data_IF_308450980301
#
_entry.id   IF_308450980301
#
_cell.length_a   1.000
_cell.length_b   1.000
_cell.length_c   1.000
_cell.angle_alpha   90.00
_cell.angle_beta   90.00
_cell.angle_gamma   90.00
#
_symmetry.space_group_name_H-M   'P 1'
#
loop_
_entity.id
_entity.type
_entity.pdbx_description
1 polymer ?
#
# COMPACT_ATOMS: atom_id res chain seq x y z
N UNK A 1 -8.67 23.32 -10.45
CA UNK A 1 -9.40 23.19 -9.71
C UNK A 1 -9.99 21.78 -10.16
N UNK A 2 -10.95 21.83 -11.58
CA UNK A 2 -11.53 21.52 -12.59
C UNK A 2 -11.06 19.64 -12.28
N UNK A 3 -9.24 19.44 -12.61
CA UNK A 3 -9.19 17.74 -12.62
C UNK A 3 -9.07 17.56 -10.95
N UNK A 4 -9.11 18.11 -9.72
CA UNK A 4 -9.50 17.75 -8.87
C UNK A 4 -10.74 17.22 -8.55
N UNK A 5 -11.72 17.83 -8.38
CA UNK A 5 -13.41 17.83 -8.46
C UNK A 5 -13.66 16.42 -9.43
N UNK A 6 -12.81 16.43 -10.34
CA UNK A 6 -13.56 15.50 -11.16
C UNK A 6 -12.49 14.15 -10.82
N UNK A 7 -11.48 14.07 -10.47
CA UNK A 7 -10.70 12.97 -10.27
C UNK A 7 -10.67 12.27 -9.00
N UNK A 8 -11.48 13.43 -8.33
CA UNK A 8 -11.01 12.63 -6.72
C UNK A 8 -12.69 12.06 -6.62
N UNK A 9 -13.48 12.76 -7.40
CA UNK A 9 -15.20 12.16 -7.88
C UNK A 9 -15.22 10.94 -8.31
N UNK A 10 -14.38 10.74 -9.20
CA UNK A 10 -14.44 9.48 -10.04
C UNK A 10 -13.76 8.82 -9.08
N UNK A 11 -12.19 8.56 -8.70
CA UNK A 11 -11.21 8.08 -7.98
C UNK A 11 -12.50 7.68 -6.55
N UNK A 12 -13.28 8.12 -6.16
CA UNK A 12 -14.25 7.56 -5.18
C UNK A 12 -15.27 6.94 -5.34
N UNK A 13 -15.67 6.86 -6.62
CA UNK A 13 -17.18 6.29 -7.38
C UNK A 13 -16.11 4.68 -7.35
N UNK A 14 -15.10 4.67 -8.50
CA UNK A 14 -14.55 3.42 -8.48
C UNK A 14 -13.99 2.99 -7.49
N UNK A 15 -13.50 3.32 -6.07
CA UNK A 15 -12.72 3.03 -4.94
C UNK A 15 -14.41 2.17 -4.40
N UNK A 16 -15.27 2.78 -4.22
CA UNK A 16 -16.94 2.24 -3.57
C UNK A 16 -17.03 1.35 -4.33
N UNK A 17 -17.40 1.41 -5.50
CA UNK A 17 -17.76 -0.03 -6.43
C UNK A 17 -16.68 -1.08 -6.26
N UNK A 18 -15.81 -0.86 -6.76
CA UNK A 18 -14.78 -2.19 -6.21
C UNK A 18 -14.92 -2.52 -5.24
N UNK A 19 -14.74 -1.42 -3.86
CA UNK A 19 -14.83 -1.99 -2.63
C UNK A 19 -15.98 -2.65 -2.15
N UNK A 20 -17.21 -2.56 -3.23
CA UNK A 20 -18.32 -3.37 -3.11
C UNK A 20 -18.24 -4.88 -3.85
N UNK A 21 -17.53 -5.40 -4.77
CA UNK A 21 -16.92 -6.93 -5.22
C UNK A 21 -16.02 -7.05 -4.55
N UNK A 22 -14.72 -6.36 -4.21
CA UNK A 22 -13.81 -6.89 -3.70
C UNK A 22 -13.40 -7.13 -2.17
N UNK A 23 -14.11 -6.30 -1.68
CA UNK A 23 -14.45 -6.13 0.10
C UNK A 23 -13.28 -4.73 0.23
N UNK A 24 -12.82 -4.23 1.40
CA UNK A 24 -12.55 -3.75 2.22
C UNK A 24 -11.21 -2.78 2.11
N UNK A 25 -10.21 -4.11 1.46
CA UNK A 25 -8.86 -3.81 1.15
C UNK A 25 -8.83 -3.50 -0.33
N UNK A 26 -9.73 -4.01 -1.57
CA UNK A 26 -9.98 -3.40 -2.68
C UNK A 26 -10.18 -2.15 -2.48
N UNK A 27 -10.93 -1.66 -1.70
CA UNK A 27 -11.86 -0.11 -1.91
C UNK A 27 -10.05 0.95 -1.60
N UNK A 28 -9.87 0.11 -0.42
CA UNK A 28 -8.67 1.08 0.17
C UNK A 28 -7.27 1.43 -0.69
N UNK A 29 -7.01 -0.06 -1.55
CA UNK A 29 -6.63 0.30 -2.66
C UNK A 29 -6.23 1.16 -3.57
N UNK A 30 -7.46 0.69 -4.26
CA UNK A 30 -7.99 2.03 -5.30
C UNK A 30 -8.47 3.27 -5.02
N UNK A 31 -8.55 3.56 -3.46
CA UNK A 31 -8.88 4.32 -2.94
C UNK A 31 -7.57 5.99 -3.05
N UNK A 32 -6.12 4.92 -2.98
CA UNK A 32 -4.90 5.67 -2.64
C UNK A 32 -4.61 6.01 -4.28
N UNK A 33 -5.39 5.81 -5.27
CA UNK A 33 -5.22 5.91 -6.93
C UNK A 33 -5.64 7.34 -7.35
N UNK A 34 -6.57 7.92 -6.39
CA UNK A 34 -7.24 8.70 -6.40
C UNK A 34 -6.75 10.29 -6.44
N UNK A 35 -5.08 10.31 -6.56
CA UNK A 35 -4.26 11.23 -6.84
C UNK A 35 -3.75 10.71 -8.67
N UNK A 36 -3.53 9.85 -8.07
CA UNK A 36 -3.19 9.52 -10.11
C UNK A 36 -4.12 9.76 -10.99
N UNK A 37 -5.39 9.28 -10.82
CA UNK A 37 -6.84 9.75 -11.83
C UNK A 37 -6.85 11.51 -11.97
N UNK A 38 -6.37 12.17 -10.61
CA UNK A 38 -6.97 13.69 -10.34
C UNK A 38 -5.66 14.07 -11.55
N UNK A 39 -4.47 13.50 -11.24
CA UNK A 39 -3.27 14.09 -12.02
C UNK A 39 -3.36 13.76 -13.60
N UNK A 40 -3.90 12.56 -14.19
CA UNK A 40 -4.41 12.01 -15.27
C UNK A 40 -5.67 13.21 -15.69
N UNK A 41 -6.46 13.75 -15.01
CA UNK A 41 -7.73 14.38 -15.64
C UNK A 41 -6.80 15.68 -15.13
N UNK A 42 -5.89 16.44 -14.49
CA UNK A 42 -5.44 17.91 -14.85
C UNK A 42 -4.45 17.72 -15.81
N UNK A 43 -4.00 16.99 -16.71
CA UNK A 43 -3.06 17.03 -17.72
C UNK A 43 -4.01 17.20 -19.11
N UNK A 44 -5.54 16.55 -18.68
CA UNK A 44 -6.34 17.52 -20.29
C UNK A 44 -6.80 18.25 -20.17
N UNK A 45 -6.89 19.26 -19.14
CA UNK A 45 -7.42 20.49 -18.26
C UNK A 45 -6.12 21.37 -18.71
N UNK A 46 -4.91 21.45 -18.13
CA UNK A 46 -3.86 22.16 -18.08
C UNK A 46 -2.42 21.51 -18.47
N UNK A 47 -1.98 20.22 -19.10
CA UNK A 47 -1.46 19.77 -19.85
C UNK A 47 -0.69 20.54 -20.96
N UNK A 48 -0.31 19.59 -22.08
CA UNK A 48 0.13 20.01 -23.53
C UNK A 48 1.97 20.20 -23.56
N UNK A 49 2.86 20.40 -22.52
CA UNK A 49 3.87 20.32 -22.17
C UNK A 49 5.24 20.47 -23.35
N UNK A 50 4.04 19.44 -24.20
CA UNK A 50 5.64 18.41 -25.70
C UNK A 50 5.05 19.44 -26.76
N UNK A 51 4.62 20.52 -26.87
CA UNK A 51 4.49 20.87 -28.16
C UNK A 51 4.71 22.55 -28.52
N UNK A 52 6.01 22.26 -28.66
CA UNK A 52 6.65 23.79 -28.99
C UNK A 52 5.59 25.13 -29.73
N UNK A 53 5.22 25.92 -28.64
CA UNK A 53 4.69 27.49 -29.01
C UNK A 53 3.49 27.27 -29.20
N UNK A 54 3.01 26.33 -28.62
CA UNK A 54 1.10 25.81 -28.11
C UNK A 54 0.84 26.26 -26.50
N UNK A 55 0.25 27.55 -26.61
CA UNK A 55 -0.80 27.89 -25.59
C UNK A 55 -2.05 27.23 -25.83
N UNK A 56 -2.22 26.27 -25.54
CA UNK A 56 -3.51 25.23 -25.65
C UNK A 56 -4.61 25.88 -24.53
N UNK A 57 -5.11 26.63 -25.63
CA UNK A 57 -6.43 27.00 -24.92
C UNK A 57 -7.49 26.23 -24.85
N UNK A 58 -7.86 25.18 -24.08
CA UNK A 58 -8.84 24.13 -23.44
C UNK A 58 -10.14 24.87 -23.24
N UNK A 59 -10.81 25.42 -24.43
CA UNK A 59 -11.88 26.24 -24.35
C UNK A 59 -13.04 24.74 -23.91
N UNK A 60 -13.65 25.17 -23.03
CA UNK A 60 -14.75 24.57 -22.62
C UNK A 60 -15.71 25.27 -22.42
N UNK A 61 -17.48 25.11 -22.41
CA UNK A 61 -18.38 26.04 -22.21
C UNK A 61 -18.52 26.04 -20.99
N UNK A 62 -17.35 25.80 -19.60
CA UNK A 62 -17.09 26.49 -18.74
C UNK A 62 -15.67 27.48 -18.44
N UNK A 63 -15.05 27.73 -19.47
CA UNK A 63 -14.09 28.35 -19.35
C UNK A 63 -12.75 28.07 -20.08
N UNK A 64 -11.94 28.96 -20.48
CA UNK A 64 -10.71 29.04 -21.12
C UNK A 64 -9.53 28.60 -20.17
N UNK A 65 -9.20 26.98 -20.49
CA UNK A 65 -7.64 26.67 -19.43
C UNK A 65 -6.78 27.04 -19.89
N UNK A 66 -5.28 27.62 -19.31
CA UNK A 66 -4.14 27.80 -19.68
C UNK A 66 -3.26 26.89 -18.88
N UNK A 67 -2.51 26.09 -19.91
CA UNK A 67 -1.22 25.29 -19.25
C UNK A 67 -0.91 26.23 -18.47
N UNK A 68 -0.41 25.12 -16.89
CA UNK A 68 -0.17 25.42 -15.65
C UNK A 68 0.43 24.11 -15.01
N UNK A 69 1.56 23.97 -14.69
CA UNK A 69 2.20 22.95 -13.63
C UNK A 69 1.80 23.18 -12.37
N UNK A 70 1.78 24.02 -11.84
CA UNK A 70 1.10 24.44 -10.66
C UNK A 70 0.21 23.87 -10.28
N UNK A 71 -1.22 24.21 -11.48
CA UNK A 71 -2.53 23.75 -11.37
C UNK A 71 -2.57 22.37 -11.40
N UNK A 72 -1.71 21.58 -11.70
CA UNK A 72 -1.45 20.09 -11.84
C UNK A 72 -1.28 19.48 -10.53
N UNK A 73 0.18 20.19 -10.05
CA UNK A 73 0.75 19.87 -8.72
C UNK A 73 -0.50 20.44 -7.41
N UNK A 74 -1.20 21.47 -7.46
CA UNK A 74 -1.85 21.61 -6.78
C UNK A 74 -2.97 20.55 -6.38
N UNK A 75 -3.89 20.65 -7.75
CA UNK A 75 -4.49 19.53 -7.84
C UNK A 75 -4.52 17.81 -7.43
N UNK A 76 -3.46 17.45 -7.52
CA UNK A 76 -2.87 16.33 -7.56
C UNK A 76 -2.63 16.26 -5.59
N UNK A 77 -1.88 17.53 -5.38
CA UNK A 77 -1.81 17.50 -3.53
C UNK A 77 -2.44 17.38 -3.10
N UNK A 78 -4.33 18.23 -2.88
CA UNK A 78 -5.17 18.53 -2.84
C UNK A 78 -5.72 16.45 -2.64
N UNK A 79 -5.66 15.94 -3.94
CA UNK A 79 -6.35 14.89 -3.88
C UNK A 79 -5.53 13.74 -3.49
N UNK A 80 -4.30 13.84 -2.67
CA UNK A 80 -3.45 13.48 -1.55
C UNK A 80 -4.10 13.08 -0.78
N UNK A 81 -4.32 14.83 -0.24
CA UNK A 81 -4.75 14.72 1.29
C UNK A 81 -6.23 14.29 1.48
N UNK A 82 -7.05 14.18 0.78
CA UNK A 82 -8.11 13.45 0.69
C UNK A 82 -8.14 12.18 0.38
N UNK A 83 -7.14 11.52 -0.48
CA UNK A 83 -6.89 10.18 -0.34
C UNK A 83 -6.35 9.53 0.69
N UNK A 84 -5.59 10.76 1.66
CA UNK A 84 -5.54 10.12 3.10
C UNK A 84 -6.60 10.28 4.27
N UNK A 85 -7.25 11.23 4.14
CA UNK A 85 -7.99 11.27 4.82
C UNK A 85 -9.25 10.00 4.97
N UNK A 86 -9.51 9.87 3.71
CA UNK A 86 -10.45 8.89 3.41
C UNK A 86 -10.40 7.51 3.57
N UNK A 87 -8.67 7.02 3.72
CA UNK A 87 -8.25 5.96 4.11
C UNK A 87 -8.34 5.85 5.77
N UNK A 88 -7.81 7.15 6.14
CA UNK A 88 -7.44 6.91 7.22
C UNK A 88 -8.70 6.81 8.20
N UNK A 89 -9.78 6.98 7.55
CA UNK A 89 -11.26 6.72 8.10
C UNK A 89 -11.86 5.12 7.96
N UNK A 90 -11.67 4.96 6.48
CA UNK A 90 -12.36 3.73 6.28
C UNK A 90 -11.12 2.04 6.87
N UNK A 91 -10.23 2.16 6.88
CA UNK A 91 -9.54 1.12 7.17
C UNK A 91 -9.37 0.97 8.72
N UNK A 92 -10.08 1.89 9.68
CA UNK A 92 -9.88 1.11 10.76
C UNK A 92 -10.28 0.17 11.43
N UNK A 93 -9.57 -0.97 11.73
CA UNK A 93 -10.38 -2.04 12.39
C UNK A 93 -10.92 -2.83 11.16
N UNK A 94 -10.43 -2.82 9.55
CA UNK A 94 -11.12 -3.32 8.70
C UNK A 94 -10.55 -4.41 7.56
N UNK A 95 -8.98 -4.26 7.66
CA UNK A 95 -8.65 -5.49 6.83
C UNK A 95 -7.84 -6.89 8.10
N UNK A 96 -8.68 -8.01 7.49
CA UNK A 96 -7.95 -9.21 7.91
C UNK A 96 -6.42 -9.20 7.63
N UNK A 97 -5.50 -10.36 8.20
CA UNK A 97 -4.59 -10.17 8.64
C UNK A 97 -3.86 -10.56 7.31
N UNK A 98 -4.21 -11.40 6.53
CA UNK A 98 -3.83 -11.67 5.00
C UNK A 98 -3.77 -10.05 3.89
N UNK A 99 -5.04 -9.48 4.45
CA UNK A 99 -5.71 -7.93 3.68
C UNK A 99 -4.25 -7.09 4.37
N UNK A 100 -4.37 -6.72 5.24
CA UNK A 100 -3.35 -5.75 6.58
C UNK A 100 -1.70 -5.97 5.76
N UNK A 101 -0.88 -7.47 5.53
CA UNK A 101 0.09 -7.26 5.03
C UNK A 101 0.05 -7.14 3.49
N UNK A 102 -0.84 -7.31 2.89
CA UNK A 102 -0.83 -7.21 1.40
C UNK A 102 -0.98 -5.82 1.15
N UNK A 103 -2.32 -5.22 1.38
CA UNK A 103 -2.68 -3.57 1.54
C UNK A 103 -1.19 -3.12 1.85
N UNK A 104 -0.44 -2.82 3.15
CA UNK A 104 0.74 -2.52 3.50
C UNK A 104 2.16 -2.40 2.78
N UNK A 105 2.03 -3.68 1.74
CA UNK A 105 3.35 -3.43 0.72
C UNK A 105 2.95 -2.40 -0.36
N UNK A 106 1.68 -2.13 -0.60
CA UNK A 106 1.22 -1.77 -1.72
C UNK A 106 0.69 0.01 -1.65
N UNK A 107 0.33 0.13 -0.53
CA UNK A 107 0.70 1.48 -0.10
C UNK A 107 1.16 2.12 -0.10
N UNK A 108 2.38 2.05 0.26
CA UNK A 108 3.81 2.91 0.35
C UNK A 108 4.31 3.09 -0.87
N UNK A 109 4.01 2.22 -1.48
CA UNK A 109 4.41 2.70 -3.38
C UNK A 109 3.49 3.43 -4.16
N UNK A 110 2.46 3.09 -3.93
CA UNK A 110 1.21 3.73 -4.62
C UNK A 110 1.44 5.39 -3.68
N UNK A 111 1.21 5.80 -2.45
CA UNK A 111 1.91 6.86 -1.69
C UNK A 111 2.73 7.65 -2.65
N UNK A 112 3.96 6.72 -2.46
CA UNK A 112 5.32 7.46 -3.29
C UNK A 112 4.95 7.85 -4.91
N UNK A 113 4.59 7.14 -5.70
CA UNK A 113 4.12 7.08 -7.10
C UNK A 113 3.33 8.54 -7.04
N UNK A 114 2.51 8.39 -6.39
CA UNK A 114 1.50 9.88 -6.57
C UNK A 114 2.31 11.26 -5.93
N UNK A 115 3.18 11.08 -4.73
CA UNK A 115 4.00 12.56 -4.60
C UNK A 115 5.04 12.08 -5.69
N UNK A 116 5.48 11.14 -6.71
CA UNK A 116 6.48 11.98 -8.08
C UNK A 116 5.56 12.43 -8.66
N UNK A 117 4.13 11.97 -9.18
CA UNK A 117 3.70 12.66 -10.05
C UNK A 117 3.27 14.04 -9.56
N UNK A 118 3.14 14.12 -8.35
CA UNK A 118 2.98 15.98 -7.94
C UNK A 118 4.13 16.38 -8.01
N UNK A 119 5.22 15.60 -7.68
CA UNK A 119 6.42 16.62 -8.17
C UNK A 119 7.02 16.72 -9.12
N UNK A 120 6.36 16.57 -10.61
CA UNK A 120 6.61 16.77 -11.84
C UNK A 120 6.33 18.56 -11.43
N UNK A 121 5.54 18.59 -10.64
CA UNK A 121 5.02 20.42 -10.93
C UNK A 121 5.60 20.98 -10.33
N UNK A 122 7.13 20.71 -9.25
CA UNK A 122 8.43 21.25 -8.88
C UNK A 122 8.55 20.94 -7.39
N UNK A 123 9.73 21.03 -7.08
CA UNK A 123 10.25 20.65 -5.64
C UNK A 123 9.17 21.16 -4.46
N UNK A 124 9.03 22.22 -4.48
CA UNK A 124 7.99 22.61 -3.26
C UNK A 124 6.69 21.14 -3.36
N UNK A 125 6.35 20.72 -4.22
CA UNK A 125 5.61 19.61 -4.03
C UNK A 125 6.00 18.57 -3.57
N UNK A 126 7.24 18.16 -4.04
CA UNK A 126 7.95 17.09 -3.49
C UNK A 126 8.09 17.10 -2.28
N UNK A 127 8.23 18.36 -1.37
CA UNK A 127 8.14 18.78 0.00
C UNK A 127 7.20 18.45 0.85
N UNK A 128 6.09 18.61 0.10
CA UNK A 128 4.74 19.08 0.78
C UNK A 128 4.31 17.05 0.88
N UNK A 129 4.63 16.47 -0.17
CA UNK A 129 4.39 15.07 -0.33
C UNK A 129 5.05 14.25 0.99
N UNK A 130 6.72 14.49 0.57
CA UNK A 130 7.20 13.72 1.61
C UNK A 130 6.94 14.04 3.22
N UNK A 131 6.21 15.62 3.56
CA UNK A 131 5.65 15.53 4.72
C UNK A 131 4.72 14.92 4.76
N UNK A 132 3.47 14.51 4.48
CA UNK A 132 2.37 13.95 4.04
C UNK A 132 2.86 12.37 4.21
N UNK A 133 3.85 11.93 3.65
CA UNK A 133 4.51 10.33 4.01
C UNK A 133 5.25 10.46 5.48
N UNK A 134 5.59 11.25 5.61
CA UNK A 134 6.23 11.45 6.89
C UNK A 134 5.47 11.39 7.90
N UNK A 135 4.07 12.00 8.08
CA UNK A 135 3.16 12.18 8.89
C UNK A 135 2.38 10.78 8.79
N UNK A 136 2.19 9.63 7.98
CA UNK A 136 1.82 8.41 7.89
C UNK A 136 2.71 7.47 8.84
N UNK A 137 4.03 7.98 8.23
CA UNK A 137 5.03 6.61 8.78
C UNK A 137 4.92 7.06 10.33
N UNK A 138 5.18 8.55 10.83
CA UNK A 138 5.09 8.33 12.17
C UNK A 138 3.23 8.31 12.78
N UNK A 139 2.41 8.09 12.11
CA UNK A 139 1.14 7.51 12.26
C UNK A 139 1.22 6.46 12.88
N UNK A 140 1.95 5.80 11.78
CA UNK A 140 1.79 4.20 11.05
C UNK A 140 2.95 3.18 12.27
N UNK A 141 3.69 4.29 12.96
CA UNK A 141 4.74 3.62 14.23
C UNK A 141 3.99 3.94 15.63
N UNK A 142 3.15 4.83 15.71
CA UNK A 142 2.07 4.71 16.99
C UNK A 142 1.30 3.82 17.31
N UNK A 143 0.41 3.65 16.17
CA UNK A 143 -0.56 2.24 15.90
C UNK A 143 -0.52 1.94 14.88
N UNK A 144 0.47 0.82 14.78
CA UNK A 144 0.34 0.09 13.74
C UNK A 144 -0.36 -0.84 12.78
N UNK A 145 -1.22 -1.07 14.05
CA UNK A 145 -2.60 -1.98 13.88
C UNK A 145 -3.99 -1.39 14.12
N UNK A 146 -4.17 -0.28 13.92
CA UNK A 146 -5.26 0.49 13.26
C UNK A 146 -6.23 -0.17 12.68
N UNK A 147 -5.51 -0.46 11.57
CA UNK A 147 -6.12 -1.10 10.29
C UNK A 147 -6.56 -2.68 10.63
N UNK A 148 -5.99 -3.23 11.27
CA UNK A 148 -5.96 -4.60 11.23
C UNK A 148 -7.39 -5.20 12.05
N UNK A 149 -7.41 -5.75 11.76
CA UNK A 149 -9.32 -6.43 12.16
C UNK A 149 -8.44 -7.83 13.15
N UNK A 150 -8.37 -7.61 13.76
CA UNK A 150 -7.45 -9.12 14.88
C UNK A 150 -7.86 -8.34 16.40
N UNK A 151 -8.18 -9.45 17.02
CA UNK A 151 -8.26 -9.69 18.88
C UNK A 151 -7.33 -10.59 19.41
N UNK A 152 -7.07 -10.45 20.22
CA UNK A 152 -6.27 -10.96 21.28
C UNK A 152 -5.88 -12.34 21.12
N UNK A 153 -5.00 -13.38 20.95
CA UNK A 153 -5.02 -14.89 20.61
C UNK A 153 -5.31 -15.57 22.13
N UNK A 154 -6.35 -16.15 22.06
CA UNK A 154 -6.76 -17.34 23.00
C UNK A 154 -5.99 -18.46 22.57
N UNK A 155 -6.62 -19.31 24.14
CA UNK A 155 -5.80 -20.77 24.06
C UNK A 155 -4.40 -21.06 24.24
N UNK A 156 -4.11 -22.54 23.36
CA UNK A 156 -2.53 -22.69 23.32
C UNK A 156 -1.70 -21.22 22.17
N UNK A 157 -2.91 -21.01 21.14
CA UNK A 157 -1.69 -20.43 20.81
C UNK A 157 -1.38 -18.51 22.07
N UNK A 158 -2.32 -18.57 22.28
CA UNK A 158 -1.62 -17.50 23.28
C UNK A 158 -0.96 -17.18 24.27
N UNK A 159 -0.98 -18.71 24.76
CA UNK A 159 0.20 -19.16 26.14
C UNK A 159 1.47 -19.52 24.93
N UNK A 160 1.72 -20.18 23.89
CA UNK A 160 2.51 -19.99 23.29
C UNK A 160 3.19 -19.06 22.88
N UNK A 161 2.59 -17.50 22.75
CA UNK A 161 3.11 -16.59 22.11
C UNK A 161 3.53 -15.74 23.38
N UNK A 162 2.80 -16.09 24.28
CA UNK A 162 3.13 -14.97 26.09
C UNK A 162 4.17 -15.98 26.75
N UNK A 163 4.41 -17.22 26.50
CA UNK A 163 5.67 -18.13 26.86
C UNK A 163 7.42 -17.45 26.09
N UNK A 164 6.92 -17.00 24.80
CA UNK A 164 7.93 -16.37 24.15
C UNK A 164 8.24 -15.00 24.34
N UNK A 165 7.28 -14.16 24.95
CA UNK A 165 7.40 -12.70 25.61
C UNK A 165 6.64 -11.99 24.76
N UNK A 166 6.06 -12.63 23.43
CA UNK A 166 5.37 -11.94 22.75
C UNK A 166 3.28 -11.90 22.83
N UNK A 167 3.20 -10.25 21.97
CA UNK A 167 2.06 -9.90 22.33
C UNK A 167 1.14 -11.40 20.90
N UNK A 168 0.26 -11.34 20.84
CA UNK A 168 -0.57 -12.52 20.18
C UNK A 168 -1.80 -11.56 19.54
N UNK A 169 -1.84 -11.43 18.09
CA UNK A 169 -2.65 -11.12 17.49
C UNK A 169 -3.42 -11.75 16.69
N UNK A 170 -4.75 -12.29 16.39
CA UNK A 170 -5.30 -13.51 15.33
C UNK A 170 -6.81 -13.05 14.50
N UNK A 171 -6.93 -13.02 13.66
CA UNK A 171 -8.41 -12.96 12.88
C UNK A 171 -9.20 -14.16 12.44
N UNK A 172 -9.97 -14.27 12.10
CA UNK A 172 -10.69 -15.47 12.18
C UNK A 172 -11.00 -16.04 10.51
N UNK A 173 -10.21 -15.55 9.66
CA UNK A 173 -10.49 -15.74 8.41
C UNK A 173 -8.93 -16.13 7.55
N UNK A 174 -7.95 -15.21 7.97
CA UNK A 174 -6.73 -15.57 7.38
C UNK A 174 -5.93 -16.94 7.73
N UNK A 175 -4.95 -16.68 6.56
CA UNK A 175 -3.95 -18.18 6.97
C UNK A 175 -2.59 -17.27 7.49
N UNK A 176 -2.19 -16.52 7.10
CA UNK A 176 -0.40 -15.69 7.07
C UNK A 176 0.02 -15.52 9.01
N UNK A 177 0.88 -15.66 8.75
CA UNK A 177 1.57 -15.77 10.43
C UNK A 177 3.14 -14.61 9.63
N UNK A 178 3.12 -13.21 10.42
CA UNK A 178 4.22 -12.46 10.71
C UNK A 178 4.53 -11.91 11.55
N UNK A 179 5.54 -11.52 12.06
CA UNK A 179 6.29 -10.63 13.54
C UNK A 179 6.58 -8.79 13.09
N UNK A 180 5.70 -8.83 13.60
CA UNK A 180 5.82 -6.93 13.70
C UNK A 180 6.02 -6.35 15.79
N UNK A 181 7.90 -5.93 15.73
CA UNK A 181 7.71 -5.52 16.82
C UNK A 181 7.75 -6.92 18.01
N UNK A 182 7.09 -6.38 18.60
CA UNK A 182 6.59 -7.70 19.91
C UNK A 182 5.79 -8.53 19.80
N UNK A 183 5.21 -8.14 18.85
CA UNK A 183 3.70 -8.69 18.53
C UNK A 183 3.59 -9.98 17.23
N UNK A 184 2.95 -11.18 17.49
CA UNK A 184 3.40 -11.81 16.50
C UNK A 184 1.72 -12.05 16.04
N UNK A 185 1.32 -11.95 14.73
CA UNK A 185 -0.10 -11.78 13.65
C UNK A 185 -0.08 -13.27 12.93
N UNK A 186 -1.43 -13.79 13.44
CA UNK A 186 -1.25 -14.84 13.18
C UNK A 186 -2.91 -15.19 12.60
N UNK A 187 -3.01 -15.86 11.24
CA UNK A 187 -4.14 -16.25 10.95
C UNK A 187 -5.19 -17.16 11.45
N UNK A 188 -6.41 -16.40 12.24
CA UNK A 188 -7.36 -17.58 12.83
C UNK A 188 -7.67 -19.36 11.97
N UNK A 189 -7.59 -18.89 11.02
CA UNK A 189 -7.59 -20.73 10.03
C UNK A 189 -6.63 -21.51 10.47
N UNK A 190 -5.20 -20.60 10.34
CA UNK A 190 -4.56 -21.36 10.20
C UNK A 190 -3.86 -22.64 11.67
N UNK A 191 -4.09 -22.05 12.56
CA UNK A 191 -4.23 -23.47 13.75
C UNK A 191 -5.33 -24.48 13.62
N UNK A 192 -6.70 -24.18 12.90
CA UNK A 192 -7.71 -25.14 12.53
C UNK A 192 -6.99 -26.04 11.44
N UNK A 193 -6.72 -25.54 10.53
CA UNK A 193 -6.47 -25.94 8.86
C UNK A 193 -4.88 -26.35 8.72
N UNK A 194 -4.49 -26.47 9.44
CA UNK A 194 -3.15 -26.84 8.93
C UNK A 194 -2.01 -27.42 10.53
N UNK A 195 -1.76 -28.68 10.38
CA UNK A 195 -1.79 -29.40 11.18
C UNK A 195 -0.14 -28.83 12.07
N UNK A 196 0.94 -28.61 11.07
CA UNK A 196 2.38 -28.03 12.06
C UNK A 196 2.06 -26.37 11.84
N UNK A 197 0.96 -25.59 12.68
CA UNK A 197 0.81 -24.67 13.03
C UNK A 197 1.72 -23.74 13.80
N UNK A 198 2.20 -24.53 14.96
CA UNK A 198 3.28 -24.76 16.27
C UNK A 198 4.57 -24.80 15.50
N UNK A 199 5.15 -25.48 15.15
CA UNK A 199 6.36 -25.14 14.11
C UNK A 199 6.24 -23.91 13.26
N UNK A 200 5.46 -23.66 12.50
CA UNK A 200 5.29 -22.40 11.98
C UNK A 200 5.40 -21.18 12.59
N UNK A 201 4.25 -21.07 13.80
CA UNK A 201 4.76 -20.18 14.81
C UNK A 201 6.09 -19.76 15.26
N UNK A 202 6.65 -20.75 15.96
CA UNK A 202 7.94 -20.89 16.88
C UNK A 202 8.73 -20.76 15.86
N UNK A 203 8.86 -20.73 14.65
CA UNK A 203 9.75 -20.69 13.29
C UNK A 203 9.76 -18.88 13.14
N UNK A 204 8.67 -18.41 13.01
CA UNK A 204 8.72 -16.93 12.97
C UNK A 204 8.75 -15.97 14.33
N UNK A 205 8.47 -16.68 15.28
CA UNK A 205 9.01 -16.05 16.53
C UNK A 205 10.66 -16.27 16.69
N UNK A 206 11.22 -16.89 16.51
CA UNK A 206 13.13 -16.77 16.08
C UNK A 206 13.46 -16.21 15.49
N UNK A 207 12.75 -15.64 14.15
CA UNK A 207 13.14 -14.49 13.42
C UNK A 207 13.36 -13.22 13.70
N UNK A 208 14.59 -13.09 13.29
CA UNK A 208 14.74 -11.62 13.97
C UNK A 208 14.29 -10.54 13.21
N UNK A 209 14.12 -9.77 14.12
CA UNK A 209 12.84 -8.34 13.73
C UNK A 209 13.60 -7.72 12.65
N UNK A 210 12.99 -6.88 12.20
CA UNK A 210 13.88 -5.92 11.10
C UNK A 210 14.65 -5.03 11.98
N UNK A 211 15.94 -4.75 12.03
CA UNK A 211 16.65 -3.33 12.84
C UNK A 211 16.11 -1.86 11.65
N UNK A 212 16.73 -1.35 12.62
CA UNK A 212 16.48 0.02 12.33
C UNK A 212 16.73 0.19 10.65
N UNK A 213 17.83 0.30 10.14
CA UNK A 213 18.16 0.24 8.54
C UNK A 213 17.40 -0.76 8.03
N UNK A 214 16.85 -1.36 8.08
CA UNK A 214 15.79 -1.94 7.06
C UNK A 214 14.95 -1.65 6.42
N UNK A 215 14.28 -0.62 8.28
CA UNK A 215 13.13 -0.12 8.67
C UNK A 215 12.96 1.28 7.39
N UNK A 216 14.13 2.07 7.85
CA UNK A 216 14.70 3.29 6.76
C UNK A 216 14.94 2.65 5.11
N UNK A 217 15.33 1.35 5.00
CA UNK A 217 15.42 1.14 3.54
C UNK A 217 14.51 0.66 2.97
N UNK A 218 13.06 -0.17 3.95
CA UNK A 218 11.77 0.21 3.52
C UNK A 218 10.87 1.03 2.96
N UNK A 219 10.81 2.29 3.93
CA UNK A 219 10.17 3.28 3.92
C UNK A 219 11.10 4.42 2.90
N UNK A 220 12.09 4.57 2.98
CA UNK A 220 13.28 4.95 1.84
C UNK A 220 12.71 4.79 0.83
N UNK A 221 12.92 3.92 -0.05
CA UNK A 221 12.01 3.40 -1.17
C UNK A 221 10.70 4.37 -1.88
N UNK A 222 10.06 4.62 -0.79
CA UNK A 222 8.80 4.94 -0.64
C UNK A 222 8.88 6.61 -1.11
N UNK A 223 9.99 6.90 -1.56
CA UNK A 223 10.62 8.37 -0.85
C UNK A 223 11.11 8.76 -2.87
N UNK A 224 11.69 7.66 -3.09
CA UNK A 224 12.51 7.63 -4.83
C UNK A 224 11.60 8.18 -5.92
N UNK A 225 10.24 7.61 -6.35
CA UNK A 225 9.62 8.64 -7.27
C UNK A 225 9.71 10.25 -7.24
N UNK A 226 9.12 10.45 -5.62
CA UNK A 226 9.14 11.94 -5.43
C UNK A 226 10.57 12.47 -5.95
N UNK A 227 11.88 12.10 -5.73
CA UNK A 227 12.59 12.31 -6.23
C UNK A 227 12.78 12.09 -7.62
N UNK A 228 12.26 11.39 -8.56
CA UNK A 228 12.47 11.09 -9.96
C UNK A 228 11.72 12.28 -10.33
N UNK A 229 10.63 12.26 -9.84
CA UNK A 229 9.12 13.34 -10.52
C UNK A 229 9.84 14.70 -10.37
N UNK A 230 11.17 15.33 -9.66
CA UNK A 230 11.32 16.23 -10.01
C UNK A 230 12.08 16.51 -10.87
N UNK A 231 12.82 15.58 -11.41
CA UNK A 231 13.40 15.65 -12.72
C UNK A 231 12.65 15.67 -14.12
N UNK A 232 11.42 15.68 -13.69
CA UNK A 232 10.55 15.05 -14.81
C UNK A 232 9.69 16.38 -15.09
N UNK A 233 8.83 16.22 -16.20
CA UNK A 233 8.17 17.54 -16.86
C UNK A 233 6.84 16.57 -16.72
N UNK A 234 5.69 17.17 -16.76
CA UNK A 234 4.26 16.22 -16.01
C UNK A 234 3.65 16.43 -17.73
N UNK A 235 3.25 15.28 -17.53
CA UNK A 235 3.20 14.36 -18.80
C UNK A 235 2.41 13.04 -18.89
N UNK A 236 2.46 12.46 -20.14
CA UNK A 236 2.32 11.32 -20.47
C UNK A 236 3.86 10.32 -20.21
N UNK A 237 5.18 11.41 -19.93
CA UNK A 237 6.32 10.58 -19.36
C UNK A 237 6.34 9.84 -18.48
N UNK A 238 6.12 11.01 -17.25
CA UNK A 238 6.01 10.84 -16.10
C UNK A 238 4.36 10.02 -15.45
N UNK A 239 3.24 10.02 -16.37
CA UNK A 239 2.63 8.96 -15.98
C UNK A 239 2.61 7.74 -16.20
N UNK A 240 3.37 7.74 -17.24
CA UNK A 240 4.02 6.10 -17.63
C UNK A 240 5.15 5.67 -16.72
N UNK A 241 5.94 6.42 -16.49
CA UNK A 241 7.55 6.35 -15.72
C UNK A 241 7.14 6.10 -14.33
N UNK A 242 6.34 6.89 -14.09
CA UNK A 242 6.45 6.75 -12.23
C UNK A 242 6.09 5.94 -11.60
N UNK A 243 4.71 5.48 -12.27
CA UNK A 243 4.00 4.23 -11.82
C UNK A 243 4.83 2.34 -12.03
N UNK A 244 5.24 2.89 -13.43
CA UNK A 244 6.48 1.55 -13.54
C UNK A 244 7.85 1.54 -12.94
N UNK A 245 7.93 2.14 -12.40
CA UNK A 245 9.50 2.63 -10.90
C UNK A 245 8.58 2.13 -9.66
N UNK A 246 7.33 2.90 -9.71
CA UNK A 246 6.73 2.37 -8.23
C UNK A 246 6.08 0.28 -8.34
N UNK A 247 5.87 0.15 -9.43
CA UNK A 247 6.14 -1.19 -9.51
C UNK A 247 7.04 -1.96 -9.75
N UNK A 248 8.23 -1.65 -10.50
CA UNK A 248 9.83 -1.93 -9.76
C UNK A 248 9.97 -1.81 -8.14
N UNK A 249 10.31 -0.66 -7.93
CA UNK A 249 9.98 -1.07 -6.37
C UNK A 249 9.16 -1.86 -5.36
N UNK A 250 7.78 -2.03 -5.42
CA UNK A 250 6.97 -2.95 -4.61
C UNK A 250 7.63 -4.38 -4.92
N UNK A 251 8.17 -4.46 -6.43
CA UNK A 251 8.66 -6.39 -6.80
C UNK A 251 10.12 -6.19 -5.46
N UNK A 252 10.85 -5.33 -6.12
CA UNK A 252 12.25 -5.49 -5.16
C UNK A 252 12.20 -5.52 -3.81
N UNK A 253 11.04 -4.66 -3.51
CA UNK A 253 11.00 -4.55 -1.54
C UNK A 253 10.14 -5.81 -1.04
N UNK A 254 9.50 -6.45 -2.08
CA UNK A 254 8.99 -7.77 -1.41
C UNK A 254 9.81 -8.34 -1.58
N UNK A 255 10.80 -8.71 -2.89
CA UNK A 255 11.54 -9.68 -3.45
C UNK A 255 12.48 -9.64 -2.26
N UNK A 256 12.93 -8.53 -1.69
CA UNK A 256 13.98 -8.42 -0.74
C UNK A 256 13.84 -9.38 0.70
N UNK A 257 12.80 -8.88 1.23
CA UNK A 257 11.13 -8.84 2.44
C UNK A 257 11.53 -10.43 2.60
N UNK A 258 11.44 -11.27 1.48
CA UNK A 258 11.30 -12.71 1.28
C UNK A 258 12.64 -13.40 1.43
N UNK A 259 13.45 -13.49 0.33
CA UNK A 259 14.78 -13.78 0.47
C UNK A 259 15.58 -12.78 2.37
N UNK A 260 15.66 -12.07 2.68
CA UNK A 260 15.68 -11.76 4.06
C UNK A 260 15.14 -12.63 5.06
N UNK A 261 14.00 -12.84 5.05
CA UNK A 261 13.25 -13.82 6.14
C UNK A 261 14.13 -15.18 5.89
N UNK A 262 14.01 -15.65 4.72
CA UNK A 262 14.38 -16.85 4.43
C UNK A 262 15.81 -17.00 4.76
N UNK A 263 16.79 -16.13 4.31
CA UNK A 263 18.21 -16.26 5.31
C UNK A 263 18.24 -16.18 6.54
N UNK A 264 17.25 -15.45 7.62
CA UNK A 264 17.36 -15.71 9.09
C UNK A 264 16.50 -16.25 9.78
N UNK A 265 16.22 -17.18 8.87
CA UNK A 265 15.16 -18.47 10.06
C UNK A 265 16.30 -19.62 10.11
N UNK A 266 16.07 -20.34 11.05
CA UNK A 266 17.07 -21.47 11.37
C UNK A 266 16.83 -22.70 10.48
N UNK A 267 18.00 -23.42 9.98
CA UNK A 267 17.75 -24.53 8.51
C UNK A 267 16.50 -25.40 9.13
N UNK A 268 16.58 -25.61 10.60
CA UNK A 268 15.65 -26.35 10.78
C UNK A 268 14.04 -26.61 10.68
N UNK A 269 13.90 -24.83 10.27
CA UNK A 269 12.56 -24.52 9.66
C UNK A 269 12.31 -24.57 8.43
N UNK A 270 13.31 -24.67 7.32
CA UNK A 270 13.58 -24.08 5.95
C UNK A 270 12.25 -25.71 5.46
N UNK A 271 11.82 -26.78 6.10
CA UNK A 271 11.31 -27.43 5.51
C UNK A 271 9.22 -27.34 5.99
N UNK A 272 9.60 -26.97 7.24
CA UNK A 272 8.15 -26.71 8.29
C UNK A 272 7.93 -25.17 7.32
N UNK A 273 8.27 -24.26 6.59
CA UNK A 273 8.37 -23.06 5.49
C UNK A 273 7.89 -23.23 4.45
N UNK A 274 8.54 -24.11 3.89
CA UNK A 274 8.11 -24.55 2.55
C UNK A 274 7.09 -25.10 2.59
N UNK A 275 6.64 -26.18 3.25
CA UNK A 275 5.19 -26.66 3.66
C UNK A 275 3.66 -25.71 3.60
N UNK A 276 4.06 -25.24 4.63
CA UNK A 276 3.49 -23.79 4.97
C UNK A 276 3.47 -22.97 3.53
N UNK A 277 4.32 -22.03 3.16
CA UNK A 277 4.41 -22.07 1.92
C UNK A 277 3.40 -22.29 0.67
N UNK A 278 3.44 -23.91 0.56
CA UNK A 278 2.46 -24.39 -0.19
C UNK A 278 1.31 -24.36 -0.45
N UNK A 279 0.80 -24.64 1.17
CA UNK A 279 -0.52 -24.90 1.60
C UNK A 279 -1.12 -23.35 1.77
N UNK A 280 -0.57 -22.04 1.97
CA UNK A 280 -0.67 -20.57 1.74
C UNK A 280 -1.30 -20.36 0.50
N UNK A 281 -0.04 -21.00 -0.33
CA UNK A 281 -0.64 -20.48 -2.23
C UNK A 281 -1.95 -21.35 -2.60
N UNK A 282 -2.15 -22.41 -2.11
CA UNK A 282 -3.21 -23.20 -2.41
C UNK A 282 -4.79 -22.83 -1.47
N UNK A 283 -4.24 -22.65 -0.26
CA UNK A 283 -5.36 -21.38 -0.23
C UNK A 283 -5.77 -20.10 -0.79
N UNK A 284 -4.46 -19.60 -1.15
CA UNK A 284 -5.53 -18.05 -1.79
C UNK A 284 -5.97 -18.51 -2.77
N UNK A 285 -5.16 -19.43 -4.21
CA UNK A 285 -5.80 -19.55 -5.21
C UNK A 285 -7.26 -20.18 -4.99
N UNK A 286 -7.62 -21.03 -3.72
CA UNK A 286 -8.91 -21.68 -3.92
C UNK A 286 -9.84 -19.85 -3.25
N UNK A 287 -9.20 -19.71 -2.14
CA UNK A 287 -10.15 -17.94 -1.86
C UNK A 287 -10.48 -17.16 -3.38
N UNK A 288 -9.31 -17.06 -4.36
CA UNK A 288 -9.21 -16.42 -5.41
C UNK A 288 -10.25 -17.35 -6.28
N UNK A 289 -10.38 -18.44 -6.51
CA UNK A 289 -11.69 -19.02 -7.73
C UNK A 289 -12.63 -18.78 -6.96
N UNK A 290 -13.17 -19.05 -6.01
CA UNK A 290 -14.47 -18.81 -4.80
C UNK A 290 -14.56 -16.70 -5.19
N UNK A 291 -13.82 -16.35 -5.06
CA UNK A 291 -14.23 -14.79 -5.35
C UNK A 291 -14.70 -14.55 -7.20
N UNK A 292 -14.21 -15.62 -8.51
CA UNK A 292 -14.55 -15.64 -9.46
C UNK A 292 -16.23 -16.43 -9.90
N UNK A 293 -16.59 -17.11 -8.94
CA UNK A 293 -17.74 -17.91 -8.96
C UNK A 293 -18.90 -16.39 -8.58
N UNK A 294 -19.50 -16.06 -9.67
CA UNK A 294 -20.51 -15.12 -9.89
C UNK A 294 -21.57 -16.15 -10.39
N UNK A 295 -22.30 -16.03 -10.02
CA UNK A 295 -23.84 -16.31 -9.91
C UNK A 295 -24.59 -15.42 -10.50
#
# INVERSE_FOLDING_TARGET
MIGFLIGTSLGLLIALLYGRFRGRAGEIEVAVLMPFFTYLLSLQFYGNFGILGAVAVVSTPIGNFVQSRFSIGLDTALAIIVAVAYIWFRSKGALSVDEYLSAGLSLWAIFGMNIGLMATAGPGFMLLGFAVLAILIFLSIRNPFQSLNAAPCGGELGELARREGFNCLSDRTSYSVYKVGYTIIVGGKLPEEFPQWREVVECMLTASSSGVWNKVLGYGFAFLPGIVGVFMEPGLLALLLIPALAFVLIMLQGSYNVRRTRKNLPKECGEVMDEYAEFYRRKVKEKDRKAIVID
#
